data_IF_528605573032
#
_entry.id   IF_528605573032
#
_cell.length_a   1.000
_cell.length_b   1.000
_cell.length_c   1.000
_cell.angle_alpha   90.00
_cell.angle_beta   90.00
_cell.angle_gamma   90.00
#
_symmetry.space_group_name_H-M   'P 1'
#
loop_
_entity.id
_entity.type
_entity.pdbx_description
1 polymer ?
#
# COMPACT_ATOMS: atom_id res chain seq x y z
N UNK A 1 22.93 11.58 30.63
CA UNK A 1 21.68 10.92 31.58
C UNK A 1 22.06 9.19 31.26
N UNK A 2 21.98 8.92 32.61
CA UNK A 2 22.16 7.59 32.42
C UNK A 2 20.95 7.19 33.70
N UNK A 3 20.49 5.98 32.70
CA UNK A 3 19.39 5.23 33.91
C UNK A 3 19.40 3.68 34.30
N UNK A 4 18.93 3.55 35.87
CA UNK A 4 18.98 2.02 36.50
C UNK A 4 17.93 1.57 36.65
N UNK A 5 18.00 0.54 36.56
CA UNK A 5 16.51 -0.13 37.09
C UNK A 5 17.44 -1.15 38.21
N UNK A 6 16.91 -0.55 39.57
CA UNK A 6 17.54 -1.07 40.48
C UNK A 6 16.91 -2.00 41.51
N UNK A 7 17.12 -3.64 41.59
CA UNK A 7 16.50 -5.19 41.60
C UNK A 7 15.59 -4.48 43.00
N UNK A 8 14.54 -5.18 42.89
CA UNK A 8 12.72 -4.52 43.99
C UNK A 8 12.21 -3.49 43.52
N UNK A 9 12.65 -2.67 42.37
CA UNK A 9 11.97 -1.64 41.88
C UNK A 9 11.10 -1.83 40.37
N UNK A 10 10.11 -1.38 40.28
CA UNK A 10 9.06 -1.74 39.31
C UNK A 10 9.39 -0.74 37.67
N UNK A 11 10.09 0.26 38.23
CA UNK A 11 10.76 1.71 37.71
C UNK A 11 11.93 1.95 37.04
N UNK A 12 12.01 2.30 35.89
CA UNK A 12 13.21 3.13 35.80
C UNK A 12 13.84 4.14 36.45
N UNK A 13 14.82 4.41 37.02
CA UNK A 13 15.07 5.35 38.07
C UNK A 13 16.46 6.40 36.81
N UNK A 14 16.38 7.53 37.04
CA UNK A 14 17.30 8.72 36.84
C UNK A 14 18.67 8.61 37.70
N UNK A 15 19.29 7.78 37.32
CA UNK A 15 20.55 7.74 38.59
C UNK A 15 21.64 8.85 38.32
N UNK A 16 22.07 9.61 37.61
CA UNK A 16 22.94 10.75 36.95
C UNK A 16 21.99 11.50 35.52
N UNK A 17 22.19 12.96 36.16
CA UNK A 17 21.10 13.96 34.85
C UNK A 17 22.50 14.89 35.24
N UNK A 18 23.20 15.01 34.24
CA UNK A 18 24.24 16.39 34.29
C UNK A 18 23.39 16.82 33.44
N UNK A 19 23.60 18.29 33.70
CA UNK A 19 22.76 19.55 33.03
C UNK A 19 23.70 19.73 32.02
N UNK A 20 25.03 20.17 32.03
CA UNK A 20 26.14 20.61 31.29
C UNK A 20 26.51 19.73 30.75
N UNK A 21 26.36 19.10 29.25
CA UNK A 21 26.77 17.60 28.42
C UNK A 21 27.26 18.41 27.10
N UNK A 22 28.44 18.25 27.18
CA UNK A 22 29.50 18.26 25.67
C UNK A 22 29.48 17.27 24.98
N UNK A 23 28.05 16.60 25.08
CA UNK A 23 27.57 15.59 24.29
C UNK A 23 27.26 16.19 22.76
N UNK A 24 28.30 15.99 22.12
CA UNK A 24 27.53 16.40 20.26
C UNK A 24 27.04 15.29 19.89
N UNK A 25 26.26 16.46 19.25
CA UNK A 25 24.77 15.79 18.99
C UNK A 25 24.84 14.87 17.31
N UNK A 26 26.13 13.36 17.45
CA UNK A 26 26.52 12.63 16.32
C UNK A 26 24.89 12.60 15.35
N UNK A 27 24.86 13.03 14.26
CA UNK A 27 23.80 12.76 13.51
C UNK A 27 23.66 11.45 13.18
N UNK A 28 24.85 10.14 13.32
CA UNK A 28 25.16 8.73 13.17
C UNK A 28 24.39 7.76 14.33
N UNK A 29 22.70 7.87 14.48
CA UNK A 29 22.46 7.34 14.98
C UNK A 29 22.09 6.00 14.28
N UNK A 30 22.87 5.13 14.74
CA UNK A 30 22.91 3.70 14.32
C UNK A 30 21.96 2.78 15.01
N UNK A 31 20.97 3.86 16.32
CA UNK A 31 19.53 3.45 16.52
C UNK A 31 18.57 3.96 15.97
N UNK A 32 18.39 4.68 14.62
CA UNK A 32 17.54 4.71 13.92
C UNK A 32 16.69 3.34 13.43
N UNK A 33 15.55 3.08 14.53
CA UNK A 33 15.08 2.01 14.10
C UNK A 33 14.67 2.35 12.23
N UNK A 34 14.61 0.97 11.44
CA UNK A 34 14.45 0.76 10.44
C UNK A 34 13.25 0.90 9.88
N UNK A 35 12.41 0.21 10.77
CA UNK A 35 11.13 0.18 11.36
C UNK A 35 10.32 1.55 11.28
N UNK A 36 10.97 2.68 12.06
CA UNK A 36 10.37 3.97 12.43
C UNK A 36 10.62 4.76 11.18
N UNK A 37 12.03 4.19 10.62
CA UNK A 37 12.25 5.25 8.70
C UNK A 37 11.25 4.74 8.00
N UNK A 38 11.17 3.18 7.57
CA UNK A 38 10.42 2.80 6.70
C UNK A 38 9.13 3.23 7.05
N UNK A 39 8.27 3.46 8.13
CA UNK A 39 7.15 4.47 8.24
C UNK A 39 6.61 5.78 8.41
N UNK A 40 7.94 6.65 7.65
CA UNK A 40 7.90 8.19 8.12
C UNK A 40 8.25 7.99 6.50
N UNK A 41 8.76 7.29 6.03
CA UNK A 41 9.54 7.28 4.34
C UNK A 41 8.13 6.56 3.52
N UNK A 42 6.90 5.88 3.96
CA UNK A 42 6.13 5.23 3.82
C UNK A 42 4.96 6.05 2.95
N UNK A 43 4.64 7.44 3.59
CA UNK A 43 3.97 8.21 3.10
C UNK A 43 4.74 8.86 1.68
N UNK A 44 5.73 9.27 2.15
CA UNK A 44 6.57 9.70 0.64
C UNK A 44 6.81 9.00 -0.59
N UNK A 45 7.34 7.63 -0.22
CA UNK A 45 7.62 6.89 -1.00
C UNK A 45 5.94 6.01 -2.03
N UNK A 46 4.85 6.60 -1.12
CA UNK A 46 3.35 6.40 -1.96
C UNK A 46 3.56 7.33 -3.12
N UNK A 47 3.61 8.34 -2.87
CA UNK A 47 4.07 9.63 -4.31
C UNK A 47 4.47 9.80 -5.14
N UNK A 48 5.95 9.38 -4.61
CA UNK A 48 7.12 9.23 -5.01
C UNK A 48 8.11 8.10 -5.40
N UNK A 49 7.56 6.65 -5.47
CA UNK A 49 7.70 5.52 -5.68
C UNK A 49 9.53 5.48 -6.61
N UNK A 50 9.51 5.52 -7.66
CA UNK A 50 10.84 6.16 -8.32
C UNK A 50 12.34 6.89 -7.41
N UNK A 51 12.07 7.19 -6.55
CA UNK A 51 12.78 7.90 -5.59
C UNK A 51 14.14 7.00 -5.32
N UNK A 52 15.19 7.53 -5.46
CA UNK A 52 16.61 6.68 -5.63
C UNK A 52 17.19 7.19 -3.66
N UNK A 53 17.97 5.96 -2.98
CA UNK A 53 18.32 6.15 -1.45
C UNK A 53 19.04 7.01 -1.42
N UNK A 54 19.48 7.52 -2.12
CA UNK A 54 20.54 8.76 -1.79
C UNK A 54 19.59 9.88 -1.77
N UNK A 55 18.50 9.92 -2.42
CA UNK A 55 17.42 11.07 -2.37
C UNK A 55 16.75 11.21 -0.72
N UNK A 56 16.56 9.86 -0.57
CA UNK A 56 16.00 9.53 1.33
C UNK A 56 16.78 9.79 1.97
N UNK A 57 18.23 9.72 1.65
CA UNK A 57 19.59 10.41 2.46
C UNK A 57 19.22 11.83 3.11
N UNK A 58 19.07 12.32 1.98
CA UNK A 58 19.00 13.77 2.06
C UNK A 58 18.48 14.57 2.63
N UNK A 59 17.00 13.95 2.47
CA UNK A 59 15.59 14.09 3.11
C UNK A 59 15.55 13.92 4.95
N UNK A 60 16.07 12.93 4.75
CA UNK A 60 16.26 12.21 6.36
C UNK A 60 17.14 13.72 7.19
N UNK A 61 18.04 14.20 6.11
CA UNK A 61 19.37 14.68 6.77
C UNK A 61 18.38 16.43 6.86
N UNK A 62 17.78 16.52 6.01
CA UNK A 62 16.79 18.17 5.88
C UNK A 62 16.12 17.98 6.93
N UNK A 63 15.28 16.83 7.01
CA UNK A 63 13.63 16.70 7.58
C UNK A 63 13.73 16.49 9.23
N UNK A 64 14.35 15.36 9.75
CA UNK A 64 15.31 15.16 11.08
C UNK A 64 16.71 15.11 11.36
N UNK A 65 17.45 15.98 10.71
CA UNK A 65 19.01 16.06 11.03
C UNK A 65 19.51 14.63 10.69
N UNK A 66 18.97 14.00 10.51
CA UNK A 66 19.62 12.05 10.34
C UNK A 66 20.24 11.33 9.46
N UNK A 67 21.49 11.25 9.69
CA UNK A 67 22.21 10.92 8.79
C UNK A 67 22.07 9.67 9.14
N UNK A 68 21.48 8.56 7.29
CA UNK A 68 21.72 7.16 7.39
C UNK A 68 22.52 6.60 6.41
N UNK A 69 22.83 5.73 6.78
CA UNK A 69 24.22 4.55 5.85
C UNK A 69 23.17 4.23 4.73
N UNK A 70 23.80 3.99 3.30
CA UNK A 70 23.03 3.26 2.50
C UNK A 70 22.54 2.29 2.30
N UNK A 71 22.61 1.26 3.49
CA UNK A 71 21.82 0.40 3.72
C UNK A 71 20.81 0.27 4.50
N UNK A 72 20.79 1.23 5.45
CA UNK A 72 19.57 1.82 6.35
C UNK A 72 18.68 2.48 5.20
N UNK A 73 18.98 3.59 4.33
CA UNK A 73 18.20 3.66 3.22
C UNK A 73 17.48 3.06 2.14
N UNK A 74 18.24 2.00 1.67
CA UNK A 74 18.03 1.17 0.94
C UNK A 74 16.75 0.46 1.67
N UNK A 75 16.99 -0.13 2.71
CA UNK A 75 16.10 -1.27 3.70
C UNK A 75 14.83 -0.18 4.18
N UNK A 76 15.22 1.49 4.52
CA UNK A 76 13.69 1.93 4.82
C UNK A 76 12.96 2.34 3.72
N UNK A 77 13.74 1.93 2.30
CA UNK A 77 13.05 2.06 0.87
C UNK A 77 11.99 0.47 0.49
N UNK A 78 12.69 -0.02 0.83
CA UNK A 78 12.08 -1.52 0.43
C UNK A 78 11.35 -2.30 1.41
N UNK A 79 11.04 -1.91 2.35
CA UNK A 79 10.08 -2.27 3.86
C UNK A 79 8.66 -1.62 3.22
N UNK A 80 8.70 -0.19 3.14
CA UNK A 80 6.98 0.08 2.91
C UNK A 80 7.62 -0.28 0.99
N UNK A 81 7.98 -0.27 0.43
CA UNK A 81 7.23 -0.83 -1.18
C UNK A 81 7.01 -1.96 -1.15
N UNK A 82 7.57 -2.71 -0.24
CA UNK A 82 6.99 -4.67 -0.47
C UNK A 82 5.62 -4.55 0.25
N UNK A 83 5.70 -3.81 0.93
CA UNK A 83 4.09 -3.18 2.01
C UNK A 83 3.31 -3.08 1.05
N UNK A 84 2.88 -2.60 0.48
CA UNK A 84 2.39 -1.52 -0.67
C UNK A 84 2.01 -2.80 -1.73
N UNK A 85 3.51 -3.28 -2.51
CA UNK A 85 2.92 -4.08 -3.53
C UNK A 85 2.40 -5.38 -2.93
N UNK A 86 2.12 -6.17 -1.53
CA UNK A 86 1.76 -7.12 -1.17
C UNK A 86 0.32 -6.80 -0.39
N UNK A 87 -0.14 -5.48 -0.25
CA UNK A 87 -1.46 -5.07 0.00
C UNK A 87 -1.99 -5.15 -1.40
N UNK A 88 -1.66 -4.82 -2.34
CA UNK A 88 -2.05 -4.80 -3.98
C UNK A 88 -2.27 -6.16 -4.30
N UNK A 89 -1.56 -7.21 -4.54
CA UNK A 89 -1.68 -8.73 -4.49
C UNK A 89 -2.71 -9.32 -3.94
N UNK A 90 -2.78 -8.91 -2.31
CA UNK A 90 -3.54 -9.40 -1.45
C UNK A 90 -4.71 -8.98 -2.00
N UNK A 91 -5.22 -7.56 -2.33
CA UNK A 91 -6.51 -6.99 -2.94
C UNK A 91 -6.85 -7.68 -4.39
N UNK A 92 -6.09 -7.95 -5.54
CA UNK A 92 -6.40 -8.96 -6.54
C UNK A 92 -6.63 -10.04 -6.05
N UNK A 93 -6.32 -11.04 -5.22
CA UNK A 93 -7.29 -12.24 -5.11
C UNK A 93 -8.64 -12.23 -4.56
N UNK A 94 -9.20 -10.78 -4.18
CA UNK A 94 -10.13 -10.89 -3.65
C UNK A 94 -11.22 -10.14 -4.81
N UNK A 95 -10.55 -10.00 -5.74
CA UNK A 95 -11.75 -9.39 -7.06
C UNK A 95 -12.68 -10.50 -7.20
N UNK A 96 -12.57 -11.81 -7.35
CA UNK A 96 -13.61 -13.13 -7.89
C UNK A 96 -14.42 -13.09 -6.26
N UNK A 97 -14.50 -12.49 -5.09
CA UNK A 97 -15.51 -12.66 -4.64
C UNK A 97 -16.32 -11.38 -4.57
N UNK A 98 -15.57 -10.63 -4.88
CA UNK A 98 -16.28 -9.33 -5.12
C UNK A 98 -17.29 -9.03 -5.84
N UNK A 99 -16.68 -9.64 -7.03
CA UNK A 99 -17.31 -9.83 -8.27
C UNK A 99 -18.70 -11.13 -8.17
N UNK A 100 -18.89 -11.66 -7.29
CA UNK A 100 -19.53 -12.40 -6.55
C UNK A 100 -20.79 -12.03 -6.06
N UNK A 101 -20.38 -11.07 -5.00
CA UNK A 101 -21.55 -10.30 -3.58
C UNK A 101 -22.00 -9.55 -4.36
N UNK A 102 -21.39 -8.57 -6.08
CA UNK A 102 -22.23 -7.32 -6.63
C UNK A 102 -23.27 -8.24 -7.59
N UNK A 103 -22.90 -9.44 -7.94
CA UNK A 103 -24.15 -10.11 -8.32
C UNK A 103 -25.14 -10.50 -7.87
N UNK A 104 -24.42 -11.01 -6.52
CA UNK A 104 -25.61 -11.50 -5.26
C UNK A 104 -26.27 -10.49 -4.87
N UNK A 105 -26.14 -9.03 -4.59
CA UNK A 105 -26.90 -7.53 -4.49
C UNK A 105 -27.75 -7.19 -5.49
N UNK A 106 -27.01 -7.24 -6.74
CA UNK A 106 -27.73 -6.86 -8.06
C UNK A 106 -27.40 -7.86 -8.83
N UNK A 107 -28.82 -8.74 -9.10
CA UNK A 107 -28.64 -9.99 -9.67
C UNK A 107 -28.39 -9.54 -11.56
N UNK A 108 -29.02 -8.38 -11.71
CA UNK A 108 -29.46 -8.10 -13.21
C UNK A 108 -27.80 -7.34 -13.88
N UNK A 109 -26.58 -7.31 -12.93
CA UNK A 109 -25.38 -6.48 -12.94
C UNK A 109 -24.84 -7.39 -14.29
N UNK A 110 -23.64 -6.98 -14.77
CA UNK A 110 -22.74 -7.95 -15.34
C UNK A 110 -21.56 -7.75 -14.80
N UNK A 111 -20.69 -9.00 -14.75
CA UNK A 111 -18.98 -8.46 -13.93
C UNK A 111 -18.57 -9.47 -14.72
N UNK A 112 -17.58 -9.14 -15.55
CA UNK A 112 -16.30 -10.07 -16.14
C UNK A 112 -14.89 -9.66 -16.03
N UNK A 113 -14.52 -10.98 -15.54
CA UNK A 113 -13.20 -10.72 -14.92
C UNK A 113 -12.37 -11.70 -15.71
N UNK A 114 -11.38 -11.20 -16.46
CA UNK A 114 -10.24 -11.87 -17.17
C UNK A 114 -9.00 -12.43 -16.97
N UNK A 115 -8.33 -13.27 -16.96
CA UNK A 115 -7.00 -13.41 -16.58
C UNK A 115 -6.34 -14.30 -17.61
N UNK A 116 -5.00 -13.85 -17.76
CA UNK A 116 -4.59 -14.75 -18.67
C UNK A 116 -3.49 -15.90 -17.53
N UNK A 117 -3.20 -17.11 -18.82
CA UNK A 117 -2.54 -18.30 -17.87
C UNK A 117 -0.74 -17.66 -18.39
N UNK A 118 -0.27 -17.28 -17.26
CA UNK A 118 1.36 -17.05 -17.38
C UNK A 118 2.11 -18.36 -16.52
N UNK A 119 2.67 -19.19 -17.13
CA UNK A 119 3.74 -20.04 -16.47
C UNK A 119 2.72 -20.29 -15.20
N UNK A 120 1.87 -20.97 -15.16
CA UNK A 120 0.65 -21.96 -14.62
C UNK A 120 0.35 -21.27 -12.93
N UNK A 121 0.07 -19.51 -13.35
CA UNK A 121 -0.17 -18.83 -12.82
C UNK A 121 -1.43 -17.79 -13.52
N UNK A 122 -2.42 -17.75 -13.07
CA UNK A 122 -3.93 -17.18 -13.58
C UNK A 122 -3.41 -15.46 -12.92
N UNK A 123 -2.87 -15.00 -14.18
CA UNK A 123 -2.28 -13.26 -14.17
C UNK A 123 -3.69 -12.54 -14.12
N UNK A 124 -4.33 -11.29 -13.30
CA UNK A 124 -5.61 -10.22 -13.55
C UNK A 124 -4.94 -9.80 -14.49
N UNK A 125 -6.01 -9.68 -15.77
CA UNK A 125 -5.33 -8.96 -16.87
C UNK A 125 -6.78 -7.80 -17.38
N UNK A 126 -7.81 -7.64 -17.10
CA UNK A 126 -8.32 -6.87 -16.52
C UNK A 126 -10.06 -7.31 -15.92
N UNK A 127 -11.21 -6.41 -15.71
CA UNK A 127 -12.61 -6.64 -15.05
C UNK A 127 -13.56 -5.60 -15.82
N UNK A 128 -14.53 -5.61 -16.27
CA UNK A 128 -15.99 -5.36 -16.69
C UNK A 128 -16.30 -5.10 -16.02
N UNK A 129 -17.13 -4.09 -15.00
CA UNK A 129 -18.73 -3.93 -14.66
C UNK A 129 -19.74 -3.13 -15.35
N UNK A 130 -20.54 -3.52 -15.22
CA UNK A 130 -22.01 -2.84 -15.66
C UNK A 130 -23.07 -3.00 -14.48
N UNK A 131 -23.36 -1.95 -13.74
CA UNK A 131 -24.37 -2.07 -12.62
C UNK A 131 -25.69 -1.68 -13.52
N UNK A 132 -26.86 -2.53 -12.86
CA UNK A 132 -28.08 -2.53 -13.69
C UNK A 132 -28.19 -1.04 -13.18
N UNK A 133 -28.27 -0.39 -11.50
CA UNK A 133 -28.51 0.82 -11.46
C UNK A 133 -27.94 1.76 -12.09
N UNK A 134 -27.11 1.50 -13.37
CA UNK A 134 -26.43 2.54 -14.07
C UNK A 134 -26.90 2.69 -15.40
N UNK A 135 -27.58 1.31 -15.68
CA UNK A 135 -28.12 1.39 -16.76
C UNK A 135 -29.48 2.09 -16.98
N UNK A 136 -29.66 3.85 -17.62
CA UNK A 136 -30.68 4.48 -17.61
C UNK A 136 -31.85 4.24 -17.47
N UNK A 137 -32.92 4.37 -16.61
CA UNK A 137 -34.67 4.16 -16.55
C UNK A 137 -34.88 4.58 -18.07
N UNK A 138 -34.78 4.50 -19.48
CA UNK A 138 -35.48 4.69 -20.44
C UNK A 138 -36.64 3.77 -20.54
N UNK A 139 -37.41 4.40 -19.64
CA UNK A 139 -38.80 3.56 -19.77
C UNK A 139 -39.38 3.97 -21.11
N UNK A 140 -39.53 3.08 -22.04
CA UNK A 140 -39.78 3.66 -23.17
C UNK A 140 -39.42 3.38 -24.41
N UNK A 141 -38.71 2.47 -25.01
CA UNK A 141 -38.92 1.71 -26.27
C UNK A 141 -38.38 0.40 -25.97
N UNK A 142 -38.42 -0.23 -27.47
CA UNK A 142 -38.08 -1.77 -27.61
C UNK A 142 -36.29 -1.71 -27.60
N UNK A 143 -35.74 -0.60 -27.31
CA UNK A 143 -34.33 -0.80 -27.78
C UNK A 143 -33.52 -1.43 -26.62
N UNK A 144 -34.15 -1.92 -25.43
CA UNK A 144 -33.55 -2.34 -24.10
C UNK A 144 -33.07 -3.81 -24.62
N UNK A 145 -33.56 -4.40 -25.56
CA UNK A 145 -33.54 -5.83 -26.15
C UNK A 145 -32.26 -5.93 -26.58
N UNK A 146 -31.55 -5.17 -27.63
CA UNK A 146 -30.70 -4.78 -28.54
C UNK A 146 -29.64 -4.41 -27.76
N UNK A 147 -29.32 -3.68 -26.89
CA UNK A 147 -28.29 -2.92 -25.54
C UNK A 147 -28.13 -4.03 -24.97
N UNK A 148 -28.73 -5.15 -24.14
CA UNK A 148 -28.62 -6.01 -23.74
C UNK A 148 -27.91 -7.13 -24.68
N UNK A 149 -28.30 -7.73 -25.65
CA UNK A 149 -27.37 -8.34 -26.69
C UNK A 149 -26.04 -7.68 -27.03
N UNK A 150 -25.96 -6.23 -27.55
CA UNK A 150 -24.63 -6.11 -27.54
C UNK A 150 -24.29 -6.35 -25.97
N UNK A 151 -24.23 -5.71 -24.98
CA UNK A 151 -23.49 -5.49 -24.08
C UNK A 151 -22.91 -7.34 -23.51
N UNK A 152 -23.69 -8.06 -23.68
CA UNK A 152 -23.55 -9.77 -23.65
C UNK A 152 -22.73 -10.28 -24.86
N UNK A 153 -22.56 -9.36 -26.20
CA UNK A 153 -21.93 -9.57 -27.52
C UNK A 153 -20.49 -8.84 -26.95
N UNK A 154 -20.38 -7.67 -26.18
CA UNK A 154 -18.91 -6.90 -25.58
C UNK A 154 -18.35 -7.93 -24.84
N UNK A 155 -19.17 -8.32 -23.98
CA UNK A 155 -18.84 -9.27 -22.88
C UNK A 155 -17.91 -10.28 -23.11
N UNK A 156 -18.56 -11.46 -24.30
CA UNK A 156 -18.46 -12.41 -24.85
C UNK A 156 -17.24 -12.03 -25.78
N UNK A 157 -16.53 -11.35 -26.43
CA UNK A 157 -15.91 -10.46 -27.35
C UNK A 157 -14.56 -9.87 -26.20
N UNK A 158 -15.09 -9.54 -25.39
CA UNK A 158 -13.93 -9.01 -24.28
C UNK A 158 -13.54 -10.47 -23.19
N UNK A 159 -14.07 -11.64 -23.23
CA UNK A 159 -13.81 -12.82 -22.49
C UNK A 159 -13.00 -13.68 -23.08
#
# INVERSE_FOLDING_TARGET
>A
MRFSKRIGNRFWQVVTLIEDHTCHRTADSSSAETNWLANKFAGILRYSPSMKPSGLRAKAVERWGVKLSHDQAYMAKRKPMELVQGVGIEQFTHLRSYGQELLKSNPTSIVVIQCADSNGNHVFERIYVSLEACKANDEGDGSNLRLKNDEEKVAENWA
#
